data_IF_714262500433
#
_entry.id   IF_714262500433
#
_cell.length_a   1.000
_cell.length_b   1.000
_cell.length_c   1.000
_cell.angle_alpha   90.00
_cell.angle_beta   90.00
_cell.angle_gamma   90.00
#
_symmetry.space_group_name_H-M   'P 1'
#
loop_
_entity.id
_entity.type
_entity.pdbx_description
1 polymer ?
#
# COMPACT_ATOMS: atom_id res chain seq x y z
N UNK A 1 -24.64 -24.73 -18.31
CA UNK A 1 -25.20 -24.24 -17.02
C UNK A 1 -24.05 -23.91 -16.42
N UNK A 2 -24.73 -22.24 -16.17
CA UNK A 2 -23.67 -21.31 -14.98
C UNK A 2 -23.95 -21.53 -13.40
N UNK A 3 -22.47 -21.53 -13.16
CA UNK A 3 -22.32 -21.93 -11.79
C UNK A 3 -22.01 -20.37 -11.20
N UNK A 4 -22.90 -19.27 -10.68
CA UNK A 4 -22.86 -18.56 -9.79
C UNK A 4 -21.54 -18.24 -8.64
N UNK A 5 -20.87 -17.81 -8.81
CA UNK A 5 -20.03 -17.68 -8.00
C UNK A 5 -20.51 -16.79 -6.59
N UNK A 6 -20.63 -16.95 -5.52
CA UNK A 6 -21.05 -15.94 -4.36
C UNK A 6 -20.06 -15.50 -4.00
N UNK A 7 -19.43 -14.43 -4.62
CA UNK A 7 -18.49 -13.30 -3.78
C UNK A 7 -18.86 -12.66 -2.92
N UNK A 8 -18.96 -13.04 -1.63
CA UNK A 8 -18.91 -11.78 -0.42
C UNK A 8 -18.30 -10.95 -0.34
N UNK A 9 -18.49 -9.81 -0.79
CA UNK A 9 -17.00 -8.37 -0.82
C UNK A 9 -17.41 -7.99 0.63
N UNK A 10 -17.04 -8.15 1.15
CA UNK A 10 -16.87 -7.51 2.64
C UNK A 10 -16.87 -5.80 2.39
N UNK A 11 -17.39 -5.07 2.51
CA UNK A 11 -17.64 -3.47 1.99
C UNK A 11 -17.03 -3.20 3.47
N UNK A 12 -15.83 -2.49 3.56
CA UNK A 12 -15.08 -1.76 4.18
C UNK A 12 -15.98 -0.45 4.39
N UNK A 13 -16.47 -0.37 5.68
CA UNK A 13 -17.49 0.69 6.36
C UNK A 13 -16.41 2.01 6.70
N UNK A 14 -15.85 2.89 5.26
CA UNK A 14 -14.85 3.88 6.10
C UNK A 14 -16.19 4.78 6.77
N UNK A 15 -15.08 4.48 8.30
CA UNK A 15 -15.99 5.48 9.55
C UNK A 15 -14.79 6.95 9.21
N UNK A 16 -15.22 7.41 8.59
CA UNK A 16 -14.65 9.42 8.63
C UNK A 16 -14.87 9.98 9.81
N UNK A 17 -13.89 9.50 11.01
CA UNK A 17 -13.95 10.64 12.38
C UNK A 17 -13.01 11.39 12.31
N UNK A 18 -13.05 12.87 11.90
CA UNK A 18 -12.02 13.88 12.09
C UNK A 18 -12.28 14.37 13.72
N UNK A 19 -11.32 14.29 14.07
CA UNK A 19 -10.97 14.60 15.81
C UNK A 19 -9.81 14.38 15.93
N UNK A 20 -9.09 15.62 15.85
CA UNK A 20 -7.92 16.27 16.31
C UNK A 20 -8.12 15.95 17.88
N UNK A 21 -7.38 15.33 18.15
CA UNK A 21 -7.17 14.90 19.72
C UNK A 21 -5.60 13.98 19.92
N UNK A 22 -4.59 14.46 20.42
CA UNK A 22 -3.14 13.54 20.29
C UNK A 22 -3.78 12.62 21.44
N UNK A 23 -4.42 11.58 22.00
CA UNK A 23 -4.53 10.70 22.93
C UNK A 23 -4.71 9.92 22.21
N UNK A 24 -5.34 9.02 21.36
CA UNK A 24 -6.31 7.72 20.81
C UNK A 24 -5.70 6.98 19.73
N UNK A 25 -4.11 7.86 19.33
CA UNK A 25 -3.42 7.30 17.92
C UNK A 25 -2.73 6.25 17.80
N UNK A 26 -2.80 5.04 18.86
CA UNK A 26 -1.87 3.93 18.44
C UNK A 26 -2.73 2.99 18.03
N UNK A 27 -3.48 2.37 18.36
CA UNK A 27 -4.04 1.73 17.21
C UNK A 27 -5.13 1.89 15.98
N UNK A 28 -5.75 3.22 15.65
CA UNK A 28 -6.30 3.76 14.00
C UNK A 28 -4.70 3.86 13.61
N UNK A 29 -3.24 3.72 14.30
CA UNK A 29 -2.03 4.55 13.16
C UNK A 29 -1.33 3.40 12.40
N UNK A 30 -1.67 1.99 13.39
CA UNK A 30 -0.59 0.49 12.31
C UNK A 30 -1.34 0.09 11.36
N UNK A 31 -2.72 0.22 11.55
CA UNK A 31 -3.87 0.04 10.12
C UNK A 31 -3.33 0.74 8.67
N UNK A 32 -3.14 2.28 9.26
CA UNK A 32 -2.87 3.24 8.24
C UNK A 32 -1.54 3.42 7.62
N UNK A 33 -0.84 2.57 8.34
CA UNK A 33 0.58 2.20 7.98
C UNK A 33 0.59 0.37 6.74
N UNK A 34 0.08 -0.32 7.47
CA UNK A 34 -0.25 -1.43 6.57
C UNK A 34 -0.77 -1.41 5.15
N UNK A 35 0.25 -1.71 4.35
CA UNK A 35 0.55 -2.02 2.94
C UNK A 35 0.14 -3.00 2.22
N UNK A 36 -0.34 -4.01 3.24
CA UNK A 36 -0.07 -5.27 2.29
C UNK A 36 -1.42 -5.54 1.38
N UNK A 37 -1.50 -6.11 0.13
CA UNK A 37 -2.29 -6.34 -0.41
C UNK A 37 -2.07 -7.52 -1.20
N UNK A 38 -3.08 -7.75 -1.78
CA UNK A 38 -3.74 -9.21 -2.68
C UNK A 38 -2.61 -9.30 -4.03
N UNK A 39 -1.48 -9.57 -3.49
CA UNK A 39 -0.48 -9.25 -4.88
C UNK A 39 -1.14 -10.19 -6.23
N UNK A 40 -1.80 -11.09 -6.21
CA UNK A 40 -2.51 -11.63 -7.59
C UNK A 40 -3.16 -10.45 -8.12
N UNK A 41 -4.05 -9.74 -7.24
CA UNK A 41 -4.78 -8.45 -7.91
C UNK A 41 -3.96 -7.45 -8.40
N UNK A 42 -3.12 -7.41 -7.59
CA UNK A 42 -2.00 -5.82 -8.18
C UNK A 42 -1.30 -6.68 -9.45
N UNK A 43 -1.06 -7.68 -9.36
CA UNK A 43 -0.70 -8.51 -10.63
C UNK A 43 -1.41 -8.35 -11.83
N UNK A 44 -2.79 -9.01 -11.75
CA UNK A 44 -3.76 -8.43 -12.62
C UNK A 44 -4.17 -7.26 -12.96
N UNK A 45 -3.84 -6.60 -12.20
CA UNK A 45 -4.37 -4.65 -12.18
C UNK A 45 -3.33 -4.30 -12.88
N UNK A 46 -1.79 -4.64 -12.89
CA UNK A 46 -0.69 -3.80 -13.43
C UNK A 46 -0.46 -4.50 -15.07
N UNK A 47 -0.71 -5.79 -14.90
CA UNK A 47 -0.26 -6.90 -15.81
C UNK A 47 0.45 -7.41 -15.73
N UNK A 48 0.99 -8.01 -14.79
CA UNK A 48 2.35 -8.11 -14.83
C UNK A 48 2.39 -9.77 -15.54
N UNK A 49 3.94 -9.76 -16.15
CA UNK A 49 4.41 -10.90 -16.26
C UNK A 49 4.50 -11.77 -15.00
N UNK A 50 4.65 -13.26 -15.03
CA UNK A 50 4.88 -14.03 -13.88
C UNK A 50 6.31 -13.62 -13.50
N UNK A 51 7.43 -13.27 -14.26
CA UNK A 51 8.83 -13.41 -13.63
C UNK A 51 8.57 -11.63 -12.74
N UNK A 52 8.00 -10.50 -13.21
CA UNK A 52 7.34 -9.21 -12.71
C UNK A 52 6.34 -9.28 -11.23
N UNK A 53 5.91 -10.35 -10.91
CA UNK A 53 5.02 -10.60 -10.20
C UNK A 53 5.99 -11.19 -8.74
N UNK A 54 7.04 -12.11 -9.23
CA UNK A 54 7.93 -12.46 -7.87
C UNK A 54 8.76 -11.30 -7.63
N UNK A 55 9.76 -10.34 -8.29
CA UNK A 55 9.96 -9.33 -8.21
C UNK A 55 9.21 -8.29 -7.69
N UNK A 56 8.16 -7.85 -8.17
CA UNK A 56 6.81 -6.75 -7.18
C UNK A 56 6.88 -7.04 -6.08
N UNK A 57 6.54 -8.83 -5.82
CA UNK A 57 6.28 -9.55 -4.55
C UNK A 57 7.30 -9.01 -3.28
N UNK A 58 8.38 -9.26 -3.82
CA UNK A 58 9.76 -9.26 -3.12
C UNK A 58 9.41 -7.62 -2.22
N UNK A 59 9.41 -6.68 -3.93
CA UNK A 59 9.75 -5.10 -3.31
C UNK A 59 8.85 -4.95 -2.66
N UNK A 60 7.47 -5.17 -2.68
CA UNK A 60 6.20 -4.75 -1.97
C UNK A 60 6.35 -5.55 -0.60
N UNK A 61 6.79 -6.28 -0.30
CA UNK A 61 6.59 -6.78 0.82
C UNK A 61 8.08 -6.27 1.83
N UNK A 62 9.05 -5.89 1.13
CA UNK A 62 10.34 -5.02 2.06
C UNK A 62 9.45 -3.88 1.92
N UNK A 63 8.65 -2.79 0.75
CA UNK A 63 7.85 -1.58 1.19
C UNK A 63 7.20 -1.58 2.59
N UNK A 64 6.08 -2.79 2.77
CA UNK A 64 5.25 -3.01 3.93
C UNK A 64 5.77 -3.59 5.02
N UNK A 65 7.15 -4.08 5.44
CA UNK A 65 7.99 -3.69 6.85
C UNK A 65 8.37 -2.92 6.78
N UNK A 66 8.89 -1.84 6.12
CA UNK A 66 9.50 -0.50 5.79
C UNK A 66 8.07 0.37 6.73
N UNK A 67 6.89 0.58 6.17
CA UNK A 67 6.10 1.37 6.61
C UNK A 67 6.04 0.68 8.03
N UNK A 68 5.39 -0.71 8.47
CA UNK A 68 5.21 -0.95 9.31
C UNK A 68 6.52 -0.83 10.78
N UNK A 69 7.80 -0.44 10.13
CA UNK A 69 8.73 0.14 10.88
C UNK A 69 8.60 1.62 11.02
N UNK A 70 8.12 2.77 10.08
CA UNK A 70 7.67 3.95 9.95
C UNK A 70 6.58 4.30 11.66
N UNK A 71 5.47 2.74 11.40
CA UNK A 71 4.28 3.00 12.13
C UNK A 71 4.63 2.70 13.50
N UNK A 72 5.95 2.59 13.50
CA UNK A 72 6.88 2.06 15.28
C UNK A 72 7.22 3.25 15.72
N UNK A 73 7.12 3.84 15.08
CA UNK A 73 8.60 5.13 15.10
C UNK A 73 7.62 6.08 15.57
N UNK A 74 8.65 7.10 16.88
CA UNK A 74 8.11 8.38 16.81
C UNK A 74 7.99 9.14 16.05
N UNK A 75 6.83 10.34 16.45
CA UNK A 75 6.14 11.04 15.31
C UNK A 75 6.60 12.11 14.79
N UNK A 76 8.19 12.24 15.01
CA UNK A 76 9.17 13.53 14.66
C UNK A 76 9.56 12.38 13.26
N UNK A 77 10.03 11.34 13.64
CA UNK A 77 10.94 10.44 12.36
C UNK A 77 9.84 9.74 11.26
N UNK A 78 8.53 9.87 12.03
CA UNK A 78 7.73 8.82 11.16
C UNK A 78 7.67 9.83 9.64
N UNK A 79 7.48 10.44 9.27
CA UNK A 79 7.15 11.05 8.38
C UNK A 79 8.50 11.17 6.95
N UNK A 80 9.57 11.03 7.59
CA UNK A 80 11.13 10.73 6.82
C UNK A 80 11.21 9.24 6.75
N UNK A 81 10.79 8.26 7.73
CA UNK A 81 10.91 6.75 7.15
C UNK A 81 9.86 6.60 5.92
N UNK A 82 8.32 7.26 6.52
CA UNK A 82 7.59 7.12 5.39
C UNK A 82 8.23 7.26 3.76
N UNK A 83 8.01 8.92 3.91
CA UNK A 83 9.17 9.32 2.66
C UNK A 83 9.95 8.24 2.29
N UNK A 84 11.10 7.92 2.97
CA UNK A 84 12.05 7.17 2.30
C UNK A 84 11.62 5.96 1.71
N UNK A 85 11.02 5.05 2.42
CA UNK A 85 10.36 3.70 2.53
C UNK A 85 9.15 3.65 0.66
N UNK A 86 8.33 5.04 0.67
CA UNK A 86 7.93 5.08 -0.40
C UNK A 86 9.03 5.54 -1.45
N UNK A 87 10.04 6.06 -1.68
CA UNK A 87 11.03 6.79 -2.60
C UNK A 87 11.93 5.51 -3.08
N UNK A 88 11.92 4.65 -2.31
CA UNK A 88 12.71 3.15 -2.31
C UNK A 88 12.02 2.10 -2.88
N UNK A 89 10.85 1.93 -2.84
CA UNK A 89 9.62 0.96 -3.37
C UNK A 89 9.35 1.85 -4.82
N UNK A 90 9.10 2.97 -4.91
CA UNK A 90 8.90 3.95 -6.37
C UNK A 90 10.35 3.34 -7.31
N UNK A 91 11.48 3.78 -6.80
CA UNK A 91 12.70 3.60 -7.38
C UNK A 91 13.20 2.10 -7.78
N UNK A 92 12.40 1.17 -6.87
CA UNK A 92 12.90 -0.60 -7.21
C UNK A 92 11.53 -0.98 -8.36
N UNK A 93 10.54 -0.35 -7.96
CA UNK A 93 9.26 -0.82 -8.99
C UNK A 93 9.96 -0.25 -10.54
N UNK A 94 10.33 1.09 -10.61
CA UNK A 94 10.52 1.69 -12.36
C UNK A 94 11.73 1.00 -12.25
N UNK A 95 12.61 -0.37 -12.03
CA UNK A 95 13.52 -1.26 -12.70
C UNK A 95 12.93 -2.48 -13.25
N UNK A 96 11.76 -2.51 -12.58
CA UNK A 96 11.10 -4.35 -12.70
C UNK A 96 10.08 -3.69 -14.04
N UNK A 97 9.22 -2.77 -14.05
CA UNK A 97 7.88 -2.00 -14.36
C UNK A 97 8.14 -1.14 -15.84
N UNK A 98 7.10 -1.65 -16.77
CA UNK A 98 7.42 -0.94 -18.05
C UNK A 98 6.79 0.44 -17.75
N UNK A 99 6.81 1.58 -18.76
CA UNK A 99 6.20 2.84 -18.31
C UNK A 99 4.98 2.64 -17.64
N UNK A 100 3.70 2.14 -18.38
CA UNK A 100 2.34 1.78 -18.58
C UNK A 100 2.08 1.11 -17.11
N UNK A 101 2.86 0.55 -16.61
CA UNK A 101 2.34 -0.65 -15.91
C UNK A 101 3.17 0.30 -14.50
N UNK A 102 4.42 0.81 -14.70
CA UNK A 102 5.15 1.61 -13.61
C UNK A 102 4.13 3.06 -13.22
N UNK A 103 3.09 3.90 -14.05
CA UNK A 103 2.43 4.84 -13.96
C UNK A 103 1.24 4.75 -13.22
N UNK A 104 0.34 3.15 -14.10
CA UNK A 104 -0.67 2.87 -13.27
C UNK A 104 -0.57 2.27 -11.50
N UNK A 105 0.68 1.66 -10.96
CA UNK A 105 1.22 1.42 -9.85
C UNK A 105 1.37 2.49 -8.90
N UNK A 106 2.05 3.99 -9.68
CA UNK A 106 1.86 5.03 -9.05
C UNK A 106 1.22 6.17 -8.76
N UNK A 107 -0.02 5.65 -9.44
CA UNK A 107 -1.50 5.85 -9.35
C UNK A 107 -2.19 5.29 -7.94
N UNK A 108 -2.22 4.21 -8.15
CA UNK A 108 -2.33 2.86 -7.31
C UNK A 108 -1.96 3.47 -5.44
N UNK A 109 -0.84 3.67 -5.65
CA UNK A 109 0.17 3.89 -4.47
C UNK A 109 0.02 5.62 -3.89
N UNK A 110 -0.32 6.45 -5.36
CA UNK A 110 -0.74 7.61 -4.61
C UNK A 110 -1.89 7.65 -3.91
N UNK A 111 -2.80 7.18 -4.40
CA UNK A 111 -4.46 7.27 -4.17
C UNK A 111 -4.10 6.46 -2.79
N UNK A 112 -3.55 5.24 -2.44
CA UNK A 112 -3.62 4.32 -0.96
C UNK A 112 -3.21 5.09 0.00
N UNK A 113 -1.63 6.19 -0.20
CA UNK A 113 -1.27 6.77 0.80
C UNK A 113 -2.32 7.86 1.55
N UNK A 114 -2.55 8.41 0.12
CA UNK A 114 -3.82 9.42 0.39
C UNK A 114 -5.56 9.26 1.26
N UNK A 115 -5.73 7.93 0.42
CA UNK A 115 -6.78 7.26 1.44
C UNK A 115 -6.32 6.80 2.91
N UNK A 116 -5.17 6.97 3.42
CA UNK A 116 -5.07 6.40 4.62
C UNK A 116 -4.49 7.77 5.16
N UNK A 117 -4.87 8.70 4.94
CA UNK A 117 -3.80 9.96 5.68
C UNK A 117 -2.65 10.16 5.77
N UNK A 118 -1.53 9.49 4.91
CA UNK A 118 -0.08 9.62 5.02
C UNK A 118 0.47 10.45 3.87
N UNK A 119 -0.14 11.25 3.43
CA UNK A 119 0.26 12.62 1.93
C UNK A 119 -0.99 13.58 1.84
#
# INVERSE_FOLDING_TARGET
>A
MKKIVLMVVAMFTMTMAFAENENNSTLNSAEAYDMTVNMRKLAVTLDLTTDQMEAVQDIHTAFCNEMMLAANAHSTERKALVDQAVKKDVRYMGFILDEKQYKKYLTLLNTTLTNRGLK
#
